data_IF_379013851219
#
_entry.id   IF_379013851219
#
_cell.length_a   1.000
_cell.length_b   1.000
_cell.length_c   1.000
_cell.angle_alpha   90.00
_cell.angle_beta   90.00
_cell.angle_gamma   90.00
#
_symmetry.space_group_name_H-M   'P 1'
#
loop_
_entity.id
_entity.type
_entity.pdbx_description
1 polymer ?
#
# COMPACT_ATOMS: atom_id res chain seq x y z
N UNK A 1 17.25 17.86 3.82
CA UNK A 1 18.06 17.26 3.31
C UNK A 1 18.10 16.78 1.99
N UNK A 2 19.03 17.61 1.09
CA UNK A 2 18.89 16.85 -0.30
C UNK A 2 19.90 15.72 -0.26
N UNK A 3 19.33 14.62 -0.70
CA UNK A 3 20.32 13.10 -1.21
C UNK A 3 20.57 13.86 -2.48
N UNK A 4 21.65 14.37 -2.75
CA UNK A 4 21.97 13.98 -3.96
C UNK A 4 22.74 13.10 -4.05
N UNK A 5 22.31 11.70 -4.50
CA UNK A 5 22.70 10.57 -5.27
C UNK A 5 23.26 10.63 -6.38
N UNK A 6 24.42 10.94 -6.30
CA UNK A 6 25.89 10.40 -7.24
C UNK A 6 25.82 8.62 -7.44
N UNK A 7 24.42 8.47 -7.68
CA UNK A 7 24.15 6.74 -7.92
C UNK A 7 25.34 6.33 -9.28
N UNK A 8 26.27 5.64 -9.21
CA UNK A 8 26.44 4.58 -10.02
C UNK A 8 25.58 4.27 -11.09
N UNK A 9 25.29 4.35 -12.72
CA UNK A 9 25.12 3.61 -13.61
C UNK A 9 25.08 1.85 -13.41
N UNK A 10 23.67 1.92 -13.00
CA UNK A 10 23.32 0.59 -12.68
C UNK A 10 23.63 -0.72 -13.96
N UNK A 11 23.88 -1.47 -13.84
CA UNK A 11 24.14 -2.93 -14.97
C UNK A 11 22.51 -2.82 -15.08
N UNK A 12 22.48 -3.76 -16.54
CA UNK A 12 20.87 -4.01 -16.57
C UNK A 12 20.23 -5.14 -15.40
N UNK A 13 18.97 -4.86 -15.44
CA UNK A 13 18.45 -5.72 -14.40
C UNK A 13 18.39 -7.39 -14.44
N UNK A 14 18.57 -7.65 -15.88
CA UNK A 14 19.43 -9.14 -16.09
C UNK A 14 20.48 -9.36 -16.19
N UNK A 15 21.06 -8.48 -15.65
CA UNK A 15 22.66 -9.06 -15.68
C UNK A 15 22.97 -9.80 -14.16
N UNK A 16 22.23 -11.16 -14.02
CA UNK A 16 22.71 -11.56 -12.80
C UNK A 16 24.55 -11.78 -12.57
N UNK A 17 25.40 -11.60 -13.17
CA UNK A 17 26.58 -11.61 -12.82
C UNK A 17 27.06 -10.35 -12.60
N UNK A 18 26.58 -9.09 -12.93
CA UNK A 18 27.42 -7.70 -12.27
C UNK A 18 26.49 -7.82 -10.94
N UNK A 19 25.37 -8.21 -11.32
CA UNK A 19 24.53 -8.11 -9.53
C UNK A 19 25.13 -8.98 -8.78
N UNK A 20 25.57 -10.70 -8.84
CA UNK A 20 26.67 -11.19 -7.35
C UNK A 20 27.62 -10.09 -7.51
N UNK A 21 28.54 -9.65 -8.20
CA UNK A 21 29.89 -9.10 -8.11
C UNK A 21 29.72 -7.97 -6.95
N UNK A 22 28.01 -6.69 -7.15
CA UNK A 22 27.76 -5.76 -6.77
C UNK A 22 27.39 -6.44 -5.36
N UNK A 23 26.53 -7.56 -4.80
CA UNK A 23 26.30 -8.11 -3.81
C UNK A 23 27.21 -8.96 -2.87
N UNK A 24 28.48 -9.56 -3.48
CA UNK A 24 29.43 -9.90 -2.93
C UNK A 24 30.67 -8.76 -2.55
N UNK A 25 30.71 -7.67 -3.26
CA UNK A 25 31.22 -6.58 -2.70
C UNK A 25 30.49 -5.49 -1.80
N UNK A 26 29.83 -6.24 -0.88
CA UNK A 26 28.64 -4.84 -0.39
C UNK A 26 28.48 -3.51 -0.79
N UNK A 27 28.47 -3.30 -2.41
CA UNK A 27 28.39 -2.47 -2.81
C UNK A 27 26.92 -1.64 -3.21
N UNK A 28 25.62 -2.79 -2.90
CA UNK A 28 24.67 -1.76 -3.20
C UNK A 28 24.14 -0.87 -3.00
N UNK A 29 24.34 -0.36 -1.40
CA UNK A 29 23.83 1.16 -1.46
C UNK A 29 24.86 1.99 -2.48
N UNK A 30 25.40 2.25 -3.33
CA UNK A 30 25.75 2.96 -4.25
C UNK A 30 25.14 3.08 -5.24
N UNK A 31 24.11 1.72 -5.63
CA UNK A 31 23.40 1.96 -6.75
C UNK A 31 21.78 2.39 -6.18
N UNK A 32 21.16 2.82 -7.13
CA UNK A 32 19.82 2.95 -7.16
C UNK A 32 18.89 2.15 -6.48
N UNK A 33 17.69 2.37 -4.95
CA UNK A 33 17.05 1.10 -4.98
C UNK A 33 16.15 1.32 -5.99
N UNK A 34 15.74 1.63 -6.95
CA UNK A 34 14.80 0.97 -8.30
C UNK A 34 15.34 -0.01 -8.90
N UNK A 35 16.79 0.23 -9.05
CA UNK A 35 17.62 -0.54 -10.04
C UNK A 35 18.01 -1.97 -9.25
N UNK A 36 17.69 -2.11 -7.94
CA UNK A 36 18.24 -2.96 -7.20
C UNK A 36 17.06 -4.02 -6.83
N UNK A 37 15.33 -3.47 -6.75
CA UNK A 37 14.24 -4.27 -6.99
C UNK A 37 13.66 -4.46 -8.53
N UNK A 38 14.50 -4.24 -9.38
CA UNK A 38 14.24 -4.43 -10.39
C UNK A 38 14.93 -6.16 -11.31
N UNK A 39 16.50 -5.62 -10.34
CA UNK A 39 17.13 -6.97 -10.08
C UNK A 39 16.56 -7.90 -9.36
N UNK A 40 16.26 -7.53 -8.51
CA UNK A 40 15.00 -8.90 -7.47
C UNK A 40 14.16 -9.41 -7.74
N UNK A 41 13.20 -8.66 -8.63
CA UNK A 41 11.81 -9.08 -9.55
C UNK A 41 12.57 -9.57 -10.14
N UNK A 42 13.52 -9.27 -11.13
CA UNK A 42 14.22 -10.16 -12.42
C UNK A 42 14.82 -11.96 -12.13
N UNK A 43 15.63 -11.71 -11.06
CA UNK A 43 16.59 -12.29 -10.73
C UNK A 43 15.57 -13.47 -10.51
N UNK A 44 13.70 -13.29 -9.64
CA UNK A 44 12.68 -14.37 -9.98
C UNK A 44 13.28 -15.55 -8.59
N UNK A 45 13.04 -16.69 -9.26
CA UNK A 45 13.28 -17.60 -8.38
C UNK A 45 14.45 -18.96 -8.78
N UNK A 46 15.08 -18.10 -9.94
CA UNK A 46 16.35 -18.88 -10.31
C UNK A 46 17.78 -18.23 -10.12
N UNK A 47 17.72 -17.10 -9.27
CA UNK A 47 18.83 -17.08 -8.33
C UNK A 47 18.39 -16.79 -7.15
N UNK A 48 18.53 -17.76 -6.30
CA UNK A 48 18.18 -17.42 -4.98
C UNK A 48 18.69 -16.58 -4.01
N UNK A 49 20.17 -16.79 -4.37
CA UNK A 49 21.34 -16.08 -3.33
C UNK A 49 21.36 -14.19 -3.67
N UNK A 50 21.11 -14.31 -4.89
CA UNK A 50 20.63 -12.99 -5.30
C UNK A 50 19.60 -12.11 -4.86
N UNK A 51 18.07 -12.90 -4.63
CA UNK A 51 17.38 -12.48 -4.73
C UNK A 51 17.47 -12.19 -2.46
N UNK A 52 18.02 -13.14 -2.01
CA UNK A 52 18.35 -13.55 -0.51
C UNK A 52 18.83 -11.71 -0.13
N UNK A 53 19.99 -11.92 -0.60
CA UNK A 53 21.23 -10.21 -0.89
C UNK A 53 20.75 -9.08 -0.80
N UNK A 54 20.10 -9.31 -2.36
CA UNK A 54 19.08 -7.93 -2.38
C UNK A 54 17.70 -7.67 -1.68
N UNK A 55 17.20 -8.90 -0.93
CA UNK A 55 16.52 -8.64 -0.20
C UNK A 55 17.00 -8.07 1.73
N UNK A 56 17.72 -8.74 2.09
CA UNK A 56 18.01 -8.03 3.18
C UNK A 56 18.75 -6.43 2.69
N UNK A 57 19.14 -6.38 1.88
CA UNK A 57 19.79 -4.62 1.92
C UNK A 57 18.66 -3.84 1.51
N UNK A 58 17.84 -4.10 0.74
CA UNK A 58 16.16 -3.50 0.92
C UNK A 58 15.19 -3.62 2.08
N UNK A 59 15.38 -4.54 3.16
CA UNK A 59 15.21 -4.53 4.25
C UNK A 59 15.26 -3.43 5.10
N UNK A 60 16.73 -3.62 5.25
CA UNK A 60 17.60 -2.58 6.11
C UNK A 60 17.51 -1.21 5.75
N UNK A 61 17.23 -0.80 4.52
CA UNK A 61 17.04 0.36 3.69
C UNK A 61 15.72 1.03 3.87
N UNK A 62 14.58 0.00 3.91
CA UNK A 62 13.56 0.47 4.22
C UNK A 62 12.92 0.66 5.68
N UNK A 63 13.49 -0.33 6.42
CA UNK A 63 13.52 0.11 8.04
C UNK A 63 14.28 1.33 8.32
N UNK A 64 15.18 1.34 7.91
CA UNK A 64 16.17 2.85 8.19
C UNK A 64 15.25 4.16 7.52
N UNK A 65 14.78 4.08 6.57
CA UNK A 65 14.03 5.13 5.80
C UNK A 65 12.61 5.31 6.69
N UNK A 66 11.75 4.23 7.15
CA UNK A 66 10.97 4.37 7.76
C UNK A 66 11.61 4.75 9.19
N UNK A 67 12.27 4.70 9.86
CA UNK A 67 12.44 5.07 11.29
C UNK A 67 13.31 6.68 11.22
N UNK A 68 13.50 7.08 10.47
CA UNK A 68 14.06 8.41 9.80
C UNK A 68 12.71 9.05 9.80
N UNK A 69 10.91 8.96 9.02
CA UNK A 69 10.23 9.33 8.80
C UNK A 69 9.36 9.17 10.06
N UNK A 70 9.28 8.03 10.61
CA UNK A 70 8.34 8.00 12.16
C UNK A 70 8.77 8.60 13.10
N UNK A 71 8.59 9.42 13.48
CA UNK A 71 9.07 10.08 14.84
C UNK A 71 8.38 8.91 16.00
N UNK A 72 9.39 9.32 17.10
CA UNK A 72 8.94 8.15 18.30
C UNK A 72 7.88 8.65 19.18
N UNK A 73 7.07 9.86 18.41
CA UNK A 73 5.87 10.10 19.05
C UNK A 73 4.28 9.59 18.82
N UNK A 74 4.23 8.45 18.13
CA UNK A 74 3.44 7.64 17.66
C UNK A 74 3.11 6.43 18.79
N UNK A 75 2.50 5.90 18.73
CA UNK A 75 2.06 4.45 19.82
C UNK A 75 3.01 3.48 18.89
N UNK A 76 3.45 3.12 20.22
CA UNK A 76 4.71 1.60 20.26
C UNK A 76 5.70 2.73 19.57
N UNK A 77 6.32 3.32 20.01
CA UNK A 77 7.22 4.40 19.12
C UNK A 77 6.98 4.41 16.99
N UNK A 78 5.84 3.91 17.17
CA UNK A 78 6.03 3.82 15.76
C UNK A 78 6.29 2.38 14.99
N UNK A 79 6.48 1.81 15.56
CA UNK A 79 7.21 0.38 15.30
C UNK A 79 6.07 -0.33 14.51
N UNK A 80 5.01 -0.70 14.77
CA UNK A 80 3.71 -0.86 14.22
C UNK A 80 3.61 -0.33 12.90
N UNK A 81 3.60 0.82 12.76
CA UNK A 81 3.16 1.26 11.72
C UNK A 81 4.47 1.11 10.85
N UNK A 82 5.79 1.00 11.23
CA UNK A 82 7.29 0.89 10.36
C UNK A 82 6.94 -0.87 9.46
N UNK A 83 6.66 -2.04 10.63
CA UNK A 83 6.47 -3.34 10.16
C UNK A 83 5.20 -3.36 9.23
N UNK A 84 3.69 -2.70 9.66
CA UNK A 84 2.97 -3.05 8.48
C UNK A 84 3.33 -2.59 6.38
N UNK A 85 4.12 -1.51 7.02
CA UNK A 85 5.01 -0.97 5.34
C UNK A 85 5.47 -1.36 5.14
N UNK A 86 6.74 -2.14 5.93
CA UNK A 86 7.75 -2.92 5.36
C UNK A 86 7.14 -4.37 5.00
N UNK A 87 6.20 -5.19 5.78
CA UNK A 87 5.33 -6.25 5.20
C UNK A 87 4.58 -6.04 3.79
N UNK A 88 4.07 -4.68 4.12
CA UNK A 88 3.27 -4.02 2.42
C UNK A 88 3.90 -4.53 0.91
N UNK A 89 5.40 -3.32 1.79
CA UNK A 89 6.33 -3.33 0.68
C UNK A 89 7.16 -4.74 0.11
N UNK A 90 7.24 -5.68 0.96
CA UNK A 90 7.59 -7.16 1.06
C UNK A 90 6.83 -7.81 0.10
N UNK A 91 5.83 -7.46 -0.08
CA UNK A 91 4.93 -8.29 -0.39
C UNK A 91 4.57 -7.52 -1.59
N UNK A 92 4.68 -6.55 -2.21
CA UNK A 92 4.61 -6.10 -3.16
C UNK A 92 5.62 -6.25 -4.40
N UNK A 93 7.20 -5.99 -3.85
CA UNK A 93 7.82 -6.42 -4.87
C UNK A 93 8.27 -8.09 -5.03
N UNK A 94 7.51 -9.02 -4.03
CA UNK A 94 7.50 -10.29 -4.29
C UNK A 94 6.52 -10.48 -5.45
N UNK A 95 5.49 -9.75 -6.00
CA UNK A 95 4.73 -9.95 -6.95
C UNK A 95 4.62 -8.49 -8.05
N UNK A 96 5.89 -9.18 -8.78
CA UNK A 96 5.97 -8.21 -9.98
C UNK A 96 5.13 -7.42 -10.82
N UNK A 97 3.65 -8.82 -10.81
CA UNK A 97 2.52 -8.47 -11.51
C UNK A 97 1.34 -6.84 -11.32
N UNK A 98 1.88 -6.66 -9.47
CA UNK A 98 0.91 -5.66 -9.03
C UNK A 98 1.29 -4.13 -9.77
N UNK A 99 0.34 -3.44 -9.23
CA UNK A 99 0.75 -1.78 -10.06
C UNK A 99 1.88 -1.29 -9.16
N UNK A 100 1.69 -1.78 -7.83
CA UNK A 100 2.91 -1.26 -6.78
C UNK A 100 4.04 -1.52 -6.91
N UNK A 101 4.54 -3.06 -7.19
CA UNK A 101 6.08 -3.60 -7.96
C UNK A 101 6.67 -2.92 -8.80
N UNK A 102 5.59 -2.50 -9.68
CA UNK A 102 5.93 -1.27 -11.06
C UNK A 102 5.90 0.23 -10.39
N UNK A 103 5.42 0.79 -9.65
CA UNK A 103 5.63 2.10 -9.20
C UNK A 103 6.72 2.08 -8.22
N UNK A 104 7.45 0.70 -7.33
CA UNK A 104 8.52 0.70 -6.69
C UNK A 104 9.74 0.70 -7.74
N UNK A 105 9.79 0.60 -8.90
CA UNK A 105 10.86 0.14 -10.10
C UNK A 105 11.34 1.72 -10.65
N UNK A 106 9.66 2.68 -10.20
CA UNK A 106 9.69 3.82 -11.09
C UNK A 106 10.30 4.75 -10.04
N UNK A 107 9.49 4.68 -8.80
CA UNK A 107 9.65 5.89 -7.67
C UNK A 107 9.96 5.04 -6.04
N UNK A 108 11.26 4.61 -5.61
CA UNK A 108 11.02 4.00 -4.55
C UNK A 108 10.26 5.22 -3.39
N UNK A 109 11.23 6.05 -3.35
CA UNK A 109 11.01 6.85 -1.76
C UNK A 109 9.30 7.70 -1.72
N UNK A 110 9.33 7.74 -3.38
CA UNK A 110 8.32 8.54 -3.70
C UNK A 110 6.63 7.46 -2.90
N UNK A 111 6.86 6.54 -3.94
CA UNK A 111 6.10 5.12 -2.95
C UNK A 111 6.48 4.89 -1.22
N UNK A 112 6.99 4.34 -1.32
CA UNK A 112 6.88 4.27 0.19
C UNK A 112 6.89 5.25 1.34
N UNK A 113 7.00 6.43 0.67
CA UNK A 113 6.53 7.79 1.45
C UNK A 113 4.84 8.07 1.62
N UNK A 114 4.37 7.67 0.20
CA UNK A 114 2.61 7.52 0.17
C UNK A 114 2.37 6.35 1.40
N UNK A 115 3.02 5.31 1.17
CA UNK A 115 1.89 4.57 2.18
C UNK A 115 2.38 4.33 3.52
N UNK A 116 3.66 4.98 3.75
CA UNK A 116 3.69 5.51 5.11
C UNK A 116 2.67 6.63 5.38
N UNK A 117 2.18 7.45 4.97
CA UNK A 117 1.27 8.10 4.92
C UNK A 117 -0.26 7.30 4.94
N UNK A 118 -0.59 6.60 4.39
CA UNK A 118 -1.55 6.08 4.14
C UNK A 118 -2.01 5.09 5.31
N UNK A 119 -0.61 4.29 6.02
CA UNK A 119 -1.02 3.64 7.10
C UNK A 119 -0.81 5.00 8.36
N UNK A 120 -0.64 5.83 8.58
CA UNK A 120 -0.71 6.82 9.89
C UNK A 120 -2.07 7.26 9.45
N UNK A 121 -2.98 7.52 8.47
CA UNK A 121 -4.17 7.99 8.54
C UNK A 121 -4.94 6.94 8.99
N UNK A 122 -4.53 6.02 8.76
CA UNK A 122 -5.27 4.39 9.44
C UNK A 122 -5.35 4.43 10.71
N UNK A 123 -3.87 4.59 11.10
CA UNK A 123 -3.93 4.33 12.82
C UNK A 123 -4.51 5.84 13.30
N UNK A 124 -4.82 6.96 12.72
CA UNK A 124 -5.61 7.99 13.17
C UNK A 124 -7.09 7.85 13.51
N UNK A 125 -7.55 7.10 12.27
CA UNK A 125 -8.76 6.86 11.67
C UNK A 125 -9.16 5.87 12.53
N UNK A 126 -8.00 4.70 12.75
CA UNK A 126 -8.65 3.87 14.26
C UNK A 126 -8.26 4.22 15.53
N UNK A 127 -8.05 5.02 15.72
CA UNK A 127 -7.70 5.90 17.30
C UNK A 127 -9.10 6.84 17.14
N UNK A 128 -9.90 7.69 16.25
CA UNK A 128 -11.43 7.68 16.64
C UNK A 128 -12.46 6.86 16.13
N UNK A 129 -12.31 5.71 16.34
CA UNK A 129 -13.56 4.46 16.60
C UNK A 129 -13.37 3.56 17.67
N UNK A 130 -12.19 3.95 18.23
CA UNK A 130 -12.35 3.16 20.04
C UNK A 130 -13.62 3.70 20.50
N UNK A 131 -14.54 2.76 21.19
CA UNK A 131 -15.97 3.30 21.35
C UNK A 131 -15.60 4.01 22.76
N UNK A 132 -16.33 4.51 23.66
CA UNK A 132 -16.04 4.86 24.85
C UNK A 132 -16.77 3.96 25.67
N UNK A 133 -15.37 3.79 26.90
CA UNK A 133 -15.48 2.79 27.69
C UNK A 133 -16.59 3.14 28.94
N UNK A 134 -17.66 2.93 29.07
CA UNK A 134 -18.61 2.75 29.85
C UNK A 134 -19.12 1.40 30.47
N UNK A 135 -18.37 1.23 31.90
CA UNK A 135 -18.51 -0.35 32.65
C UNK A 135 -20.37 -0.15 33.08
N UNK A 136 -20.52 -1.04 34.13
CA UNK A 136 -22.38 -1.43 33.46
C UNK A 136 -22.82 -0.91 35.36
N UNK A 137 -24.24 -0.87 34.39
CA UNK A 137 -25.13 -0.96 35.94
C UNK A 137 -26.63 -1.65 35.34
N UNK A 138 -26.84 -2.61 36.80
CA UNK A 138 -27.87 -3.47 36.55
C UNK A 138 -29.42 -2.65 36.91
N UNK A 139 -30.82 -3.28 36.56
CA UNK A 139 -31.48 -3.22 37.01
C UNK A 139 -32.82 -2.52 36.37
N UNK A 140 -34.27 -3.23 36.44
CA UNK A 140 -35.23 -2.57 36.42
C UNK A 140 -36.27 -2.09 35.23
N UNK A 141 -36.95 -3.35 35.08
CA UNK A 141 -38.45 -3.88 34.90
C UNK A 141 -39.78 -2.18 34.98
N UNK A 142 -40.55 -2.74 33.50
CA UNK A 142 -42.10 -2.40 33.50
C UNK A 142 -42.49 -0.88 33.92
N UNK A 143 -43.81 -0.30 33.17
CA UNK A 143 -44.78 -1.07 32.12
C UNK A 143 -45.62 0.33 31.84
N UNK A 144 -46.00 -0.09 30.44
CA UNK A 144 -47.17 0.24 29.46
C UNK A 144 -48.09 1.74 29.62
N UNK A 145 -48.95 1.95 28.57
CA UNK A 145 -49.83 2.47 28.34
C UNK A 145 -49.64 3.98 27.40
N UNK A 146 -50.25 4.51 26.10
CA UNK A 146 -51.82 4.57 25.52
C UNK A 146 -51.66 5.25 24.33
N UNK A 147 -52.37 4.72 23.29
CA UNK A 147 -52.60 4.87 22.23
C UNK A 147 -52.83 6.90 21.53
N UNK A 148 -52.36 7.03 20.28
CA UNK A 148 -52.68 8.63 19.60
C UNK A 148 -52.65 8.33 18.35
N UNK A 149 -53.81 7.78 17.58
CA UNK A 149 -54.06 7.74 16.52
C UNK A 149 -53.74 9.42 15.50
N UNK A 150 -53.46 9.71 14.73
CA UNK A 150 -53.68 10.83 13.65
C UNK A 150 -53.21 10.33 12.56
N UNK A 151 -54.26 9.84 11.70
CA UNK A 151 -53.60 10.17 10.27
C UNK A 151 -54.34 11.51 9.64
N UNK A 152 -53.08 12.28 8.71
CA UNK A 152 -54.39 13.30 7.83
C UNK A 152 -53.05 13.25 6.73
N UNK A 153 -53.89 13.23 5.42
CA UNK A 153 -53.22 13.12 3.75
C UNK A 153 -52.73 14.39 3.50
N UNK A 154 -51.50 14.58 2.48
CA UNK A 154 -51.78 15.27 1.45
C UNK A 154 -50.60 15.16 0.39
N UNK A 155 -50.91 14.26 -0.94
CA UNK A 155 -51.53 14.99 -1.78
C UNK A 155 -51.12 15.77 -2.73
N UNK A 156 -50.11 14.58 -3.96
CA UNK A 156 -50.02 14.67 -5.40
C UNK A 156 -48.96 15.72 -6.03
N UNK A 157 -48.10 15.50 -6.73
CA UNK A 157 -47.25 16.00 -7.91
C UNK A 157 -46.65 15.80 -8.65
N UNK A 158 -46.74 14.64 -9.79
CA UNK A 158 -45.80 14.54 -10.87
C UNK A 158 -44.32 14.45 -10.80
N UNK A 159 -44.16 13.24 -11.90
CA UNK A 159 -42.98 12.73 -12.54
C UNK A 159 -42.10 14.28 -13.34
N UNK A 160 -41.15 13.34 -14.07
CA UNK A 160 -41.06 11.71 -15.33
C UNK A 160 -39.49 11.41 -14.94
N UNK A 161 -39.76 10.46 -15.44
CA UNK A 161 -38.92 9.52 -16.10
C UNK A 161 -37.23 9.74 -16.11
N UNK A 162 -36.63 8.45 -16.75
CA UNK A 162 -35.35 8.13 -16.55
C UNK A 162 -34.95 8.46 -17.59
N UNK A 163 -33.03 9.24 -16.94
CA UNK A 163 -32.09 9.11 -18.03
C UNK A 163 -31.40 8.11 -18.39
N UNK A 164 -31.17 7.48 -19.19
CA UNK A 164 -30.29 6.83 -19.99
C UNK A 164 -29.05 7.63 -20.67
N UNK A 165 -27.90 7.58 -20.35
CA UNK A 165 -26.92 7.96 -21.34
C UNK A 165 -25.69 7.89 -21.11
N UNK A 166 -24.57 7.43 -21.96
CA UNK A 166 -24.30 6.76 -22.91
C UNK A 166 -22.44 6.13 -22.84
N UNK A 167 -21.85 5.31 -23.19
CA UNK A 167 -21.10 4.26 -23.64
C UNK A 167 -20.54 3.24 -22.98
N UNK A 168 -21.38 2.21 -24.47
CA UNK A 168 -20.58 1.03 -24.40
C UNK A 168 -19.67 0.76 -25.70
N UNK A 169 -18.55 1.22 -25.68
CA UNK A 169 -17.59 0.60 -26.42
C UNK A 169 -17.13 -0.54 -26.91
N UNK A 170 -17.48 -0.80 -27.79
CA UNK A 170 -17.65 -2.01 -28.79
C UNK A 170 -16.42 -3.08 -28.86
N UNK A 171 -16.96 -4.33 -28.38
CA UNK A 171 -15.50 -5.36 -28.42
C UNK A 171 -16.06 -5.79 -30.06
N UNK A 172 -14.65 -5.57 -30.86
CA UNK A 172 -14.64 -6.53 -31.70
C UNK A 172 -13.71 -7.05 -32.11
N UNK A 173 -14.55 -8.24 -32.05
CA UNK A 173 -14.04 -9.85 -31.96
C UNK A 173 -13.33 -9.93 -33.57
N UNK A 174 -12.22 -10.26 -33.87
CA UNK A 174 -11.70 -10.93 -35.12
C UNK A 174 -11.74 -12.17 -35.24
N UNK A 175 -12.91 -12.87 -36.50
CA UNK A 175 -12.80 -13.83 -36.86
C UNK A 175 -11.29 -14.50 -37.53
N UNK A 176 -11.13 -16.38 -37.31
CA UNK A 176 -10.16 -17.07 -37.27
C UNK A 176 -9.77 -17.24 -39.08
N UNK A 177 -8.41 -17.16 -39.39
CA UNK A 177 -8.32 -17.61 -40.93
C UNK A 177 -8.39 -18.54 -41.58
N UNK A 178 -8.43 -18.53 -43.08
CA UNK A 178 -8.13 -19.55 -43.79
C UNK A 178 -7.74 -19.05 -45.09
#
# INVERSE_FOLDING_TARGET
MVISTNKLKSPPSTDAIGWHKITQAGQLGRYAPEAIIAAFQDAGSKDRRLREDTARYLSDLVQRVLRKRVGTNKMNNGQDIIDDVHDEFFTAICNPSCADAKGYRESFYGRLTFRLKDAIAKEEAAKLIAPPDEKPAAGGSTDDVEAGDVEMSSKVGSGPGPVLSPFARSYRTPPPGT
#
